data_IF_427430694801
#
_entry.id   IF_427430694801
#
_cell.length_a   1.000
_cell.length_b   1.000
_cell.length_c   1.000
_cell.angle_alpha   90.00
_cell.angle_beta   90.00
_cell.angle_gamma   90.00
#
_symmetry.space_group_name_H-M   'P 1'
#
loop_
_entity.id
_entity.type
_entity.pdbx_description
1 polymer ?
#
# COMPACT_ATOMS: atom_id res chain seq x y z
N UNK A 1 -27.24 28.72 -20.98
CA UNK A 1 -27.74 27.62 -21.43
C UNK A 1 -26.83 26.88 -21.14
N UNK A 2 -26.65 26.21 -19.81
CA UNK A 2 -25.40 25.12 -20.22
C UNK A 2 -25.01 24.03 -20.40
N UNK A 3 -23.94 23.68 -21.02
CA UNK A 3 -23.76 22.18 -21.80
C UNK A 3 -24.00 21.28 -21.10
N UNK A 4 -25.07 20.41 -21.40
CA UNK A 4 -25.27 19.01 -20.42
C UNK A 4 -24.17 17.69 -21.28
N UNK A 5 -23.38 17.90 -20.31
CA UNK A 5 -22.26 16.61 -21.07
C UNK A 5 -23.57 15.36 -21.21
N UNK A 6 -22.71 14.75 -22.49
CA UNK A 6 -22.76 13.50 -22.66
C UNK A 6 -22.91 12.50 -21.96
N UNK A 7 -23.64 11.40 -21.86
CA UNK A 7 -24.32 10.49 -20.74
C UNK A 7 -23.50 9.37 -21.88
N UNK A 8 -22.53 8.53 -20.95
CA UNK A 8 -21.83 7.31 -21.99
C UNK A 8 -23.43 6.35 -21.21
N UNK A 9 -24.47 6.25 -21.69
CA UNK A 9 -25.25 5.19 -21.75
C UNK A 9 -25.22 3.48 -22.55
N UNK A 10 -24.51 3.39 -21.77
CA UNK A 10 -24.50 1.69 -22.10
C UNK A 10 -22.80 1.00 -22.64
N UNK A 11 -22.34 1.33 -22.29
CA UNK A 11 -20.72 0.94 -22.41
C UNK A 11 -20.79 -0.19 -21.71
N UNK A 12 -20.00 -1.67 -21.74
CA UNK A 12 -19.82 -2.55 -21.09
C UNK A 12 -18.33 -2.13 -20.50
N UNK A 13 -18.49 -2.06 -18.88
CA UNK A 13 -16.83 -1.97 -18.43
C UNK A 13 -16.54 -3.34 -17.88
N UNK A 14 -15.30 -3.85 -19.02
CA UNK A 14 -14.97 -5.06 -18.84
C UNK A 14 -14.13 -4.21 -17.59
N UNK A 15 -13.99 -4.92 -16.44
CA UNK A 15 -13.14 -4.94 -15.17
C UNK A 15 -11.87 -6.38 -15.25
N UNK A 16 -10.84 -5.48 -16.25
CA UNK A 16 -9.42 -6.69 -15.78
C UNK A 16 -8.53 -6.28 -15.30
N UNK A 17 -8.12 -7.08 -14.35
CA UNK A 17 -6.90 -7.15 -13.71
C UNK A 17 -5.22 -6.28 -14.83
N UNK A 18 -4.85 -5.35 -14.24
CA UNK A 18 -3.41 -5.23 -14.45
C UNK A 18 -2.41 -6.38 -14.43
N UNK A 19 -1.31 -6.55 -15.39
CA UNK A 19 -0.54 -7.52 -15.65
C UNK A 19 0.77 -7.00 -14.26
N UNK A 20 0.90 -8.19 -13.87
CA UNK A 20 1.60 -7.45 -12.29
C UNK A 20 3.42 -7.49 -13.01
N UNK A 21 3.27 -7.62 -14.18
CA UNK A 21 4.97 -7.40 -14.70
C UNK A 21 5.07 -5.53 -14.80
N UNK A 22 6.45 -5.32 -13.71
CA UNK A 22 6.66 -3.90 -13.65
C UNK A 22 8.00 -3.59 -13.79
N UNK A 23 8.60 -2.82 -13.78
CA UNK A 23 9.90 -2.40 -13.56
C UNK A 23 10.53 -2.18 -12.01
N UNK A 24 11.90 -2.46 -11.84
CA UNK A 24 12.08 -3.00 -10.83
C UNK A 24 13.40 -1.44 -9.96
N UNK A 25 12.52 -1.48 -8.66
CA UNK A 25 12.93 -0.54 -7.82
C UNK A 25 14.31 -0.89 -7.37
N UNK A 26 15.56 -0.52 -7.86
CA UNK A 26 16.90 -0.67 -7.12
C UNK A 26 17.18 0.39 -5.98
N UNK A 27 16.18 0.04 -4.82
CA UNK A 27 16.72 0.87 -3.50
C UNK A 27 18.14 1.59 -2.96
N UNK A 28 19.29 0.53 -3.48
CA UNK A 28 20.16 0.43 -2.64
C UNK A 28 21.62 1.24 -3.43
N UNK A 29 20.96 0.78 -5.20
CA UNK A 29 21.36 2.08 -6.45
C UNK A 29 20.85 3.17 -6.75
N UNK A 30 20.17 3.61 -6.04
CA UNK A 30 18.85 4.36 -6.74
C UNK A 30 18.78 4.59 -7.44
N UNK A 31 17.81 4.03 -8.68
CA UNK A 31 17.55 3.43 -9.95
C UNK A 31 16.66 2.47 -9.90
N UNK A 32 16.38 2.36 -11.44
CA UNK A 32 15.10 1.69 -12.01
C UNK A 32 16.07 0.72 -12.81
N UNK A 33 16.18 -0.38 -12.60
CA UNK A 33 16.85 -1.22 -13.81
C UNK A 33 15.87 -2.67 -13.80
N UNK A 34 15.52 -3.13 -14.92
CA UNK A 34 15.19 -4.35 -15.00
C UNK A 34 13.59 -4.52 -14.22
N UNK A 35 13.24 -6.05 -14.61
CA UNK A 35 11.91 -6.03 -14.53
C UNK A 35 11.52 -7.14 -13.26
N UNK A 36 10.11 -6.87 -12.98
CA UNK A 36 10.15 -8.13 -11.66
C UNK A 36 8.50 -8.37 -11.68
N UNK A 37 7.93 -9.31 -11.50
CA UNK A 37 6.68 -10.01 -11.60
C UNK A 37 6.43 -10.54 -10.54
N UNK A 38 5.20 -10.97 -10.41
CA UNK A 38 4.38 -11.83 -9.66
C UNK A 38 4.66 -11.53 -8.02
N UNK A 39 4.71 -11.78 -7.66
CA UNK A 39 4.96 -11.84 -6.00
C UNK A 39 6.19 -11.07 -5.78
N UNK A 40 7.48 -11.14 -6.34
CA UNK A 40 7.86 -9.52 -6.19
C UNK A 40 7.36 -8.29 -6.85
N UNK A 41 6.84 -8.07 -7.47
CA UNK A 41 6.06 -7.34 -8.06
C UNK A 41 4.95 -6.76 -6.71
N UNK A 42 4.14 -7.62 -6.18
CA UNK A 42 3.41 -7.40 -5.04
C UNK A 42 4.46 -6.90 -3.52
N UNK A 43 5.79 -7.55 -3.32
CA UNK A 43 5.76 -6.85 -2.53
C UNK A 43 6.49 -5.64 -2.72
N UNK A 44 7.22 -5.39 -4.05
CA UNK A 44 7.92 -3.82 -4.40
C UNK A 44 5.86 -2.72 -3.97
N UNK A 45 5.17 -3.21 -4.63
CA UNK A 45 3.73 -2.53 -4.70
C UNK A 45 3.29 -2.10 -3.18
N UNK A 46 3.69 -3.16 -1.78
CA UNK A 46 3.58 -3.05 -0.65
C UNK A 46 4.54 -1.53 -0.10
N UNK A 47 5.89 -2.32 -0.56
CA UNK A 47 6.88 -1.34 0.28
C UNK A 47 6.50 0.04 -0.23
N UNK A 48 6.01 0.36 -1.28
CA UNK A 48 5.53 1.69 -1.84
C UNK A 48 4.61 2.26 -1.27
N UNK A 49 3.53 1.49 -1.18
CA UNK A 49 2.04 2.23 0.04
C UNK A 49 2.56 1.87 1.21
N UNK A 50 3.20 1.28 1.70
CA UNK A 50 3.26 1.60 3.29
C UNK A 50 4.48 2.55 3.68
N UNK A 51 5.44 2.79 2.54
CA UNK A 51 6.31 3.65 2.66
C UNK A 51 5.80 5.81 2.13
N UNK A 52 4.49 5.37 1.62
CA UNK A 52 3.99 6.54 0.79
C UNK A 52 3.12 7.35 1.59
N UNK A 53 3.48 8.40 2.26
CA UNK A 53 2.14 8.96 2.78
C UNK A 53 0.71 9.73 2.25
N UNK A 54 -0.34 9.00 2.42
CA UNK A 54 -1.59 9.43 1.71
C UNK A 54 -1.64 10.82 1.52
N UNK A 55 -2.57 11.40 0.74
CA UNK A 55 -2.82 12.50 0.22
C UNK A 55 -1.65 14.02 0.06
N UNK A 56 -0.07 13.67 0.02
CA UNK A 56 1.13 14.29 0.38
C UNK A 56 1.27 14.47 -1.62
N UNK A 57 1.34 13.48 -2.15
CA UNK A 57 1.48 13.88 -3.72
C UNK A 57 0.43 14.01 -4.84
N UNK A 58 0.40 14.55 -5.55
CA UNK A 58 -0.67 14.98 -6.89
C UNK A 58 -0.36 14.11 -7.91
N UNK A 59 0.39 12.98 -7.53
CA UNK A 59 0.65 12.08 -8.69
C UNK A 59 -0.06 10.68 -8.59
N UNK A 60 -0.53 10.89 -7.12
CA UNK A 60 -1.07 9.82 -6.86
C UNK A 60 -3.05 9.85 -6.18
N UNK A 61 -3.70 8.68 -6.36
CA UNK A 61 -4.91 8.60 -6.14
C UNK A 61 -5.22 9.13 -4.50
N UNK A 62 -6.62 9.12 -3.60
CA UNK A 62 -6.45 9.55 -2.69
C UNK A 62 -6.72 8.44 -2.02
N UNK A 63 -6.70 6.95 -2.38
CA UNK A 63 -6.76 5.87 -2.32
C UNK A 63 -5.29 5.05 -1.51
N UNK A 64 -3.98 5.84 -2.52
CA UNK A 64 -2.59 5.64 -2.25
C UNK A 64 -2.28 6.01 -1.47
N UNK A 65 -1.02 5.06 -0.91
CA UNK A 65 -0.09 5.26 0.47
C UNK A 65 -0.79 4.89 1.87
N UNK A 66 -0.38 5.31 2.61
CA UNK A 66 -0.88 5.05 4.00
C UNK A 66 -0.98 6.35 5.16
N UNK A 67 -1.13 6.51 5.76
CA UNK A 67 -1.39 7.05 7.35
C UNK A 67 -0.47 6.98 8.26
N UNK A 68 0.08 5.98 8.22
CA UNK A 68 1.22 5.21 9.34
C UNK A 68 1.97 6.17 10.05
N UNK A 69 2.09 6.98 9.41
CA UNK A 69 3.32 8.04 9.83
C UNK A 69 2.46 9.02 11.40
N UNK A 70 1.03 8.85 11.05
CA UNK A 70 0.37 9.73 12.03
C UNK A 70 0.20 9.57 13.65
N UNK A 71 0.41 7.73 13.32
CA UNK A 71 0.59 7.09 15.16
C UNK A 71 1.83 7.42 15.49
N UNK A 72 2.76 7.58 15.13
CA UNK A 72 3.87 7.97 15.68
C UNK A 72 3.59 9.04 17.39
N UNK A 73 4.05 8.81 18.47
CA UNK A 73 3.52 9.43 19.57
C UNK A 73 2.53 9.43 20.04
N UNK A 74 1.74 8.85 19.30
CA UNK A 74 0.12 8.40 20.05
C UNK A 74 0.20 7.23 21.16
N UNK A 75 -0.95 7.30 21.90
CA UNK A 75 -0.77 6.37 22.95
C UNK A 75 -0.85 4.57 21.88
N UNK A 76 -0.38 3.94 23.03
CA UNK A 76 0.08 2.35 22.68
C UNK A 76 -0.97 1.63 21.98
N UNK A 77 -1.69 1.62 22.89
CA UNK A 77 -3.52 0.78 22.82
C UNK A 77 -3.75 0.88 21.92
N UNK A 78 -4.21 2.36 21.05
CA UNK A 78 -4.58 3.41 20.12
C UNK A 78 -4.18 2.79 18.99
N UNK A 79 -2.55 3.11 19.06
CA UNK A 79 -1.44 2.46 17.85
C UNK A 79 -1.94 1.56 17.42
N UNK A 80 -1.94 0.75 18.32
CA UNK A 80 -2.04 -1.28 17.86
C UNK A 80 -3.29 -1.47 17.04
N UNK A 81 -4.73 -1.04 17.34
CA UNK A 81 -5.55 -0.86 16.56
C UNK A 81 -5.82 -0.54 15.01
N UNK A 82 -5.37 1.01 15.55
CA UNK A 82 -5.28 2.09 14.55
C UNK A 82 -4.14 1.05 13.27
N UNK A 83 -3.35 1.28 13.66
CA UNK A 83 -1.85 0.40 12.90
C UNK A 83 -2.69 -0.79 11.88
N UNK A 84 -3.68 -1.99 12.44
CA UNK A 84 -3.50 -2.74 11.98
C UNK A 84 -4.88 -2.39 11.03
N UNK A 85 -5.82 -1.67 11.21
CA UNK A 85 -6.90 -1.30 10.57
C UNK A 85 -6.49 -0.43 9.06
N UNK A 86 -5.42 0.60 9.05
CA UNK A 86 -4.67 1.57 8.53
C UNK A 86 -3.95 0.66 7.52
N UNK A 87 -3.35 -0.52 7.71
CA UNK A 87 -2.33 -1.36 7.09
C UNK A 87 -3.40 -2.21 6.20
N UNK A 88 -4.45 -2.59 7.04
CA UNK A 88 -5.09 -3.28 5.34
C UNK A 88 -5.88 -2.55 4.44
N UNK A 89 -6.02 -1.67 5.30
CA UNK A 89 -7.02 -0.65 4.35
C UNK A 89 -6.17 -0.10 3.11
N UNK A 90 -4.85 0.34 3.62
CA UNK A 90 -3.94 0.87 2.36
C UNK A 90 -3.36 -0.83 1.41
N UNK A 91 -3.61 -1.79 1.89
CA UNK A 91 -2.85 -2.84 1.44
C UNK A 91 -3.76 -3.31 0.39
N UNK A 92 -5.00 -3.64 0.55
CA UNK A 92 -6.36 -3.88 0.10
C UNK A 92 -6.74 -3.20 -1.09
N UNK A 93 -6.39 -1.83 -1.13
CA UNK A 93 -6.15 -1.20 -2.71
C UNK A 93 -5.73 -1.60 -3.59
N UNK A 94 -4.77 -2.64 -3.46
CA UNK A 94 -3.87 -3.17 -4.59
C UNK A 94 -4.82 -4.69 -4.56
N UNK A 95 -5.26 -5.04 -5.65
CA UNK A 95 -6.40 -5.72 -6.38
C UNK A 95 -5.89 -7.09 -6.11
N UNK A 96 -4.84 -6.99 -6.14
CA UNK A 96 -3.94 -8.31 -6.13
C UNK A 96 -3.26 -9.04 -4.86
N UNK A 97 -3.68 -8.40 -3.89
CA UNK A 97 -3.39 -8.38 -2.21
C UNK A 97 -4.83 -8.88 -1.75
N UNK A 98 -5.32 -10.06 -1.37
CA UNK A 98 -6.55 -10.52 -0.96
C UNK A 98 -6.73 -10.47 0.81
N UNK A 99 -5.81 -10.34 1.24
CA UNK A 99 -5.96 -10.00 2.72
C UNK A 99 -4.24 -9.60 3.41
N UNK A 100 -4.41 -9.25 4.78
CA UNK A 100 -3.33 -9.45 5.70
C UNK A 100 -3.42 -9.80 7.03
N UNK A 101 -2.47 -10.46 7.83
CA UNK A 101 -2.69 -11.48 9.15
C UNK A 101 -1.66 -11.30 9.73
N UNK A 102 -1.98 -11.88 10.57
CA UNK A 102 -0.61 -11.94 11.85
C UNK A 102 0.08 -10.34 12.09
N UNK A 103 -1.00 -9.39 12.07
CA UNK A 103 0.08 -7.64 12.31
C UNK A 103 0.23 -7.85 13.40
N UNK A 104 1.49 -7.00 13.89
CA UNK A 104 2.24 -6.70 15.22
C UNK A 104 2.39 -5.59 15.22
N UNK A 105 2.49 -5.21 15.82
CA UNK A 105 2.94 -3.58 16.24
C UNK A 105 3.67 -3.28 17.65
N UNK A 106 4.74 -2.56 17.36
CA UNK A 106 5.62 -2.54 18.40
C UNK A 106 6.48 -0.65 18.82
N UNK A 107 5.86 -0.50 19.58
CA UNK A 107 6.40 1.12 19.50
C UNK A 107 7.99 1.12 20.14
N UNK A 108 9.09 1.66 19.38
CA UNK A 108 10.22 1.80 20.19
C UNK A 108 10.75 3.13 19.65
N UNK A 109 10.59 3.70 21.29
CA UNK A 109 11.25 5.03 21.26
C UNK A 109 10.42 6.08 20.41
N UNK A 110 10.86 6.53 19.29
CA UNK A 110 10.21 7.71 18.87
C UNK A 110 9.58 7.07 17.02
N UNK A 111 10.20 6.02 17.36
CA UNK A 111 9.32 4.70 15.97
C UNK A 111 8.04 3.98 16.18
N UNK A 112 7.56 3.36 15.38
CA UNK A 112 6.85 2.27 15.56
C UNK A 112 6.94 1.32 14.15
N UNK A 113 7.07 0.05 14.77
CA UNK A 113 7.93 -1.12 14.04
C UNK A 113 6.72 -1.67 13.80
N UNK A 114 5.89 -2.31 12.30
CA UNK A 114 4.76 -3.31 12.00
C UNK A 114 5.13 -4.11 11.49
N UNK A 115 4.40 -4.93 11.70
CA UNK A 115 5.13 -6.33 10.71
C UNK A 115 4.09 -7.06 10.84
N UNK A 116 3.87 -8.02 9.42
CA UNK A 116 2.51 -8.82 9.12
C UNK A 116 2.60 -9.98 8.11
N UNK A 117 1.54 -10.37 7.99
CA UNK A 117 1.73 -11.82 6.29
C UNK A 117 1.26 -10.92 5.82
N UNK A 118 1.46 -10.79 4.09
CA UNK A 118 0.57 -10.50 3.35
C UNK A 118 0.56 -11.67 2.52
N UNK A 119 -0.90 -11.77 2.13
CA UNK A 119 -1.59 -12.64 1.10
C UNK A 119 -2.14 -12.20 -0.34
N UNK A 120 -1.09 -12.57 -0.76
CA UNK A 120 -1.84 -12.31 -3.13
C UNK A 120 -2.38 -13.49 -3.24
N UNK A 121 -2.85 -12.91 -4.19
CA UNK A 121 -2.98 -14.00 -5.07
C UNK A 121 -1.62 -14.63 -6.04
N UNK A 122 -0.72 -14.59 -5.83
CA UNK A 122 0.51 -14.92 -5.75
C UNK A 122 1.72 -15.87 -4.71
N UNK A 123 0.77 -15.72 -3.75
CA UNK A 123 1.58 -16.39 -2.83
C UNK A 123 1.65 -15.45 -1.20
N UNK A 124 2.02 -15.67 -0.22
CA UNK A 124 2.26 -14.92 1.06
C UNK A 124 3.72 -14.57 1.64
N UNK A 125 3.58 -13.41 2.02
CA UNK A 125 5.07 -12.85 2.29
C UNK A 125 5.05 -12.32 3.85
N UNK A 126 5.90 -12.26 4.31
CA UNK A 126 6.27 -11.14 5.57
C UNK A 126 6.75 -10.17 4.97
N UNK A 127 6.52 -9.24 5.72
CA UNK A 127 6.96 -7.57 5.85
C UNK A 127 7.37 -7.33 7.17
N UNK A 128 8.18 -6.11 7.64
CA UNK A 128 8.41 -5.12 8.34
C UNK A 128 8.78 -4.28 7.79
N UNK A 129 7.49 -2.86 8.66
CA UNK A 129 7.57 -1.87 8.39
C UNK A 129 8.19 -0.96 9.36
N UNK A 130 9.16 -0.19 9.11
CA UNK A 130 9.66 1.06 10.33
C UNK A 130 8.78 2.13 10.20
N UNK A 131 8.66 3.27 10.82
CA UNK A 131 8.25 4.22 10.64
C UNK A 131 9.05 5.47 11.67
N UNK A 132 9.55 6.40 11.51
CA UNK A 132 9.83 7.56 12.90
C UNK A 132 9.22 8.28 11.97
N UNK A 133 10.02 9.14 12.93
CA UNK A 133 9.84 10.88 12.84
C UNK A 133 10.59 11.46 12.87
#
# INVERSE_FOLDING_TARGET
MIPTGGSINNGVIEETEQPSLTWKLDAAKERIAGRLDGLEAVKQAVFKILGTPRYHHLIYTTNYGSEIEKLVGMNPVFVKSEAARMVREALTQDDRITGVENIRTTVTGDGLLIECTVISKYGSFEITQEVRV
#
